data_IF_716017197227
#
_entry.id   IF_716017197227
#
_cell.length_a   1.000
_cell.length_b   1.000
_cell.length_c   1.000
_cell.angle_alpha   90.00
_cell.angle_beta   90.00
_cell.angle_gamma   90.00
#
_symmetry.space_group_name_H-M   'P 1'
#
loop_
_entity.id
_entity.type
_entity.pdbx_description
1 polymer ?
#
# COMPACT_ATOMS: atom_id res chain seq x y z
N UNK A 1 -26.39 -34.77 -45.28
CA UNK A 1 -24.71 -34.91 -45.79
C UNK A 1 -24.18 -33.80 -46.24
N UNK A 2 -23.19 -32.96 -45.92
CA UNK A 2 -22.78 -31.74 -46.28
C UNK A 2 -23.21 -31.02 -45.65
N UNK A 3 -22.30 -29.75 -44.00
CA UNK A 3 -21.31 -29.14 -44.52
C UNK A 3 -20.26 -29.08 -43.48
N UNK A 4 -19.39 -29.19 -42.89
CA UNK A 4 -18.24 -28.61 -41.91
C UNK A 4 -18.32 -27.53 -42.26
N UNK A 5 -17.90 -26.32 -41.26
CA UNK A 5 -17.31 -25.31 -40.96
C UNK A 5 -16.73 -25.58 -39.98
N UNK A 6 -15.94 -25.60 -40.31
CA UNK A 6 -14.36 -25.53 -39.28
C UNK A 6 -13.79 -23.94 -39.75
N UNK A 7 -13.13 -23.31 -38.69
CA UNK A 7 -11.84 -22.27 -38.46
C UNK A 7 -12.18 -20.92 -39.53
N UNK A 8 -12.64 -20.05 -38.83
CA UNK A 8 -12.03 -18.61 -38.66
C UNK A 8 -12.76 -17.67 -37.90
N UNK A 9 -11.37 -17.33 -36.49
CA UNK A 9 -12.04 -15.99 -35.78
C UNK A 9 -10.32 -16.11 -34.51
N UNK A 10 -9.98 -16.56 -34.43
CA UNK A 10 -9.54 -15.73 -33.21
C UNK A 10 -8.06 -15.06 -33.78
N UNK A 11 -7.60 -14.22 -34.51
CA UNK A 11 -6.91 -13.36 -35.20
C UNK A 11 -7.11 -12.16 -34.55
N UNK A 12 -7.17 -11.62 -33.45
CA UNK A 12 -7.08 -10.30 -33.10
C UNK A 12 -7.28 -10.19 -31.44
N UNK A 13 -6.82 -10.98 -30.76
CA UNK A 13 -6.50 -10.71 -29.09
C UNK A 13 -5.69 -9.34 -28.79
N UNK A 14 -5.92 -8.75 -28.32
CA UNK A 14 -4.95 -7.75 -28.25
C UNK A 14 -4.20 -8.33 -26.93
N UNK A 15 -2.23 -7.93 -27.80
CA UNK A 15 -0.90 -8.74 -26.92
C UNK A 15 -1.49 -8.72 -25.72
N UNK A 16 -2.06 -7.88 -24.93
CA UNK A 16 -2.25 -8.37 -23.79
C UNK A 16 -3.22 -9.25 -23.08
N UNK A 17 -4.24 -9.68 -23.86
CA UNK A 17 -5.17 -11.04 -23.47
C UNK A 17 -4.44 -12.17 -23.43
N UNK A 18 -2.89 -12.19 -24.67
CA UNK A 18 -2.42 -13.43 -24.35
C UNK A 18 -1.50 -13.77 -23.47
N UNK A 19 -1.03 -12.56 -22.70
CA UNK A 19 -0.51 -12.57 -21.84
C UNK A 19 -1.02 -12.95 -20.15
N UNK A 20 -2.11 -13.12 -20.46
CA UNK A 20 -3.30 -13.82 -19.20
C UNK A 20 -3.70 -15.18 -19.08
N UNK A 21 -2.93 -15.65 -20.22
CA UNK A 21 -3.62 -17.15 -20.77
C UNK A 21 -2.99 -17.97 -19.42
N UNK A 22 -1.69 -17.69 -19.22
CA UNK A 22 -0.55 -18.08 -18.10
C UNK A 22 -0.45 -17.27 -16.59
N UNK A 23 -1.55 -16.79 -16.64
CA UNK A 23 -1.28 -15.82 -14.35
C UNK A 23 -1.47 -17.07 -13.99
N UNK A 24 -0.79 -17.23 -13.03
CA UNK A 24 -0.97 -17.96 -11.82
C UNK A 24 -2.01 -17.46 -10.61
N UNK A 25 -2.97 -18.52 -10.16
CA UNK A 25 -3.91 -17.69 -9.24
C UNK A 25 -2.65 -16.86 -8.05
N UNK A 26 -4.31 -16.09 -7.33
CA UNK A 26 -3.56 -15.15 -6.23
C UNK A 26 -3.40 -16.57 -5.07
N UNK A 27 -4.42 -17.58 -4.93
CA UNK A 27 -3.94 -18.85 -3.94
C UNK A 27 -2.68 -19.19 -3.69
N UNK A 28 -1.36 -19.10 -5.54
CA UNK A 28 -0.08 -19.44 -5.03
C UNK A 28 0.48 -18.71 -4.80
N UNK A 29 0.46 -16.97 -4.51
CA UNK A 29 1.59 -16.30 -3.83
C UNK A 29 2.00 -16.74 -2.87
N UNK A 30 3.45 -16.57 -2.86
CA UNK A 30 4.13 -17.37 -1.59
C UNK A 30 3.59 -16.62 -0.74
N UNK A 31 3.83 -17.02 0.72
CA UNK A 31 3.52 -16.30 1.82
C UNK A 31 3.81 -17.22 3.18
N UNK A 32 3.64 -16.74 4.67
CA UNK A 32 3.45 -17.82 5.49
C UNK A 32 1.80 -18.58 6.10
N UNK A 33 1.67 -19.73 5.67
CA UNK A 33 0.76 -20.51 5.90
C UNK A 33 -0.51 -19.85 6.84
N UNK A 34 -1.67 -19.82 6.52
CA UNK A 34 -2.82 -19.64 7.59
C UNK A 34 -2.66 -19.76 8.64
N UNK A 35 -2.50 -21.57 9.08
CA UNK A 35 -2.77 -22.18 10.05
C UNK A 35 -1.36 -21.45 11.25
N UNK A 36 -0.09 -21.22 10.32
CA UNK A 36 0.76 -20.89 11.32
C UNK A 36 0.73 -19.30 11.86
N UNK A 37 -0.73 -18.37 11.72
CA UNK A 37 -0.41 -17.26 11.92
C UNK A 37 -1.20 -16.75 13.70
N UNK A 38 -1.42 -17.98 13.85
CA UNK A 38 -1.29 -18.34 15.73
C UNK A 38 0.40 -18.28 16.15
N UNK A 39 0.48 -19.12 14.98
CA UNK A 39 2.50 -19.72 15.31
C UNK A 39 3.27 -18.48 14.98
N UNK A 40 2.96 -17.42 14.38
CA UNK A 40 3.74 -15.57 14.13
C UNK A 40 3.51 -15.10 15.37
N UNK A 41 2.35 -14.68 15.44
CA UNK A 41 1.71 -13.84 16.96
C UNK A 41 2.69 -14.70 18.10
N UNK A 42 2.67 -15.90 18.76
CA UNK A 42 3.35 -16.54 19.35
C UNK A 42 4.59 -16.78 18.85
N UNK A 43 5.03 -16.65 18.19
CA UNK A 43 6.32 -16.73 17.69
C UNK A 43 6.81 -15.24 17.63
N UNK A 44 6.41 -14.31 17.42
CA UNK A 44 6.17 -12.82 18.08
C UNK A 44 6.13 -12.28 19.89
N UNK A 45 5.22 -13.31 20.16
CA UNK A 45 4.73 -13.06 21.14
C UNK A 45 6.52 -13.97 22.60
N UNK A 46 6.24 -15.24 22.35
CA UNK A 46 7.28 -15.67 22.55
C UNK A 46 8.89 -15.62 22.64
N UNK A 47 9.48 -15.30 21.37
CA UNK A 47 10.76 -14.77 21.14
C UNK A 47 10.87 -13.48 21.21
N UNK A 48 9.70 -12.49 21.84
CA UNK A 48 10.21 -11.12 22.23
C UNK A 48 11.06 -11.14 23.94
N UNK A 49 11.12 -12.79 24.35
CA UNK A 49 12.06 -12.96 25.48
C UNK A 49 13.85 -13.27 24.73
N UNK A 50 13.91 -13.20 23.98
CA UNK A 50 15.08 -13.59 23.48
C UNK A 50 16.13 -12.11 23.16
N UNK A 51 16.95 -12.59 23.35
CA UNK A 51 17.91 -11.00 23.72
C UNK A 51 18.13 -10.50 22.02
N UNK A 52 17.64 -10.99 21.00
CA UNK A 52 17.33 -10.43 19.77
C UNK A 52 15.74 -11.12 19.23
N UNK A 53 15.15 -10.49 19.71
CA UNK A 53 13.35 -11.01 19.05
C UNK A 53 13.41 -11.06 17.76
N UNK A 54 13.19 -12.05 17.02
CA UNK A 54 12.67 -12.00 15.52
C UNK A 54 11.72 -10.73 14.74
N UNK A 55 10.86 -10.56 15.81
CA UNK A 55 9.65 -9.30 15.89
C UNK A 55 10.26 -8.42 16.62
N UNK A 56 10.59 -7.34 16.63
CA UNK A 56 11.44 -6.09 17.21
C UNK A 56 10.12 -5.11 16.57
N UNK A 57 9.42 -4.73 17.04
CA UNK A 57 8.80 -3.78 16.50
C UNK A 57 9.41 -1.86 16.26
N UNK A 58 10.72 -1.88 16.98
CA UNK A 58 11.24 -0.49 16.52
C UNK A 58 11.97 -1.08 15.29
N UNK A 59 11.99 -2.25 14.65
CA UNK A 59 12.98 -3.32 13.64
C UNK A 59 12.15 -3.90 12.48
N UNK A 60 10.75 -3.57 12.13
CA UNK A 60 9.94 -4.04 11.32
C UNK A 60 10.25 -4.32 9.70
N UNK A 61 11.32 -3.23 9.39
CA UNK A 61 12.31 -3.50 8.27
C UNK A 61 12.75 -4.73 8.10
N UNK A 62 13.44 -5.26 9.52
CA UNK A 62 14.10 -6.55 9.32
C UNK A 62 13.14 -7.28 8.85
N UNK A 63 11.67 -7.49 9.43
CA UNK A 63 10.77 -8.93 9.46
C UNK A 63 10.17 -8.49 8.05
N UNK A 64 9.95 -7.77 7.24
CA UNK A 64 10.25 -7.52 5.98
C UNK A 64 11.51 -8.25 5.05
N UNK A 65 12.19 -7.26 5.02
CA UNK A 65 13.53 -8.36 4.77
C UNK A 65 13.56 -9.60 4.97
N UNK A 66 13.66 -10.26 5.48
CA UNK A 66 13.64 -11.72 5.87
C UNK A 66 12.28 -12.50 4.82
N UNK A 67 11.22 -11.94 5.35
CA UNK A 67 9.87 -12.61 4.70
C UNK A 67 10.49 -12.26 3.44
N UNK A 68 10.58 -11.28 2.44
CA UNK A 68 10.69 -11.11 1.15
C UNK A 68 12.72 -12.36 0.82
N UNK A 69 13.18 -12.19 1.70
CA UNK A 69 14.56 -13.33 1.29
C UNK A 69 13.90 -15.15 1.60
N UNK A 70 12.53 -15.21 2.42
CA UNK A 70 12.01 -16.61 2.78
C UNK A 70 11.46 -16.89 1.18
N UNK A 71 10.62 -16.16 0.83
CA UNK A 71 9.23 -16.36 0.00
C UNK A 71 9.53 -15.62 -1.45
N UNK A 72 10.48 -14.47 -1.39
CA UNK A 72 10.60 -13.89 -2.52
C UNK A 72 10.27 -12.57 -2.80
N UNK A 73 10.15 -12.16 -3.93
CA UNK A 73 9.20 -10.95 -4.14
C UNK A 73 8.28 -10.18 -3.64
N UNK A 74 7.24 -11.29 -4.12
CA UNK A 74 5.78 -11.04 -4.15
C UNK A 74 5.35 -12.21 -2.77
N UNK A 75 4.83 -11.19 -1.88
CA UNK A 75 4.05 -11.99 -0.37
C UNK A 75 2.81 -12.27 -0.36
N UNK A 76 2.23 -13.23 -0.04
CA UNK A 76 0.51 -12.64 0.40
C UNK A 76 0.37 -12.69 1.86
N UNK A 77 0.34 -12.34 2.70
CA UNK A 77 0.04 -12.00 4.20
C UNK A 77 -1.34 -12.02 4.66
N UNK A 78 -2.04 -13.29 5.07
CA UNK A 78 -3.24 -13.38 5.30
C UNK A 78 -3.39 -13.42 6.96
N UNK A 79 -4.05 -12.83 7.77
CA UNK A 79 -4.25 -12.29 9.27
C UNK A 79 -5.51 -12.77 9.67
N UNK A 80 -6.46 -13.46 10.33
CA UNK A 80 -7.93 -13.51 10.55
C UNK A 80 -8.84 -11.66 11.01
N UNK A 81 -7.92 -10.77 11.76
CA UNK A 81 -7.91 -9.31 11.69
C UNK A 81 -8.21 -8.70 10.61
N UNK A 82 -7.49 -8.88 9.82
CA UNK A 82 -6.98 -7.82 8.27
C UNK A 82 -7.66 -8.70 7.26
N UNK A 83 -7.99 -7.93 6.18
CA UNK A 83 -7.59 -7.98 5.18
C UNK A 83 -6.77 -9.02 4.54
N UNK A 84 -7.29 -10.05 3.68
CA UNK A 84 -5.76 -10.67 2.57
C UNK A 84 -4.89 -9.77 2.09
N UNK A 85 -3.60 -9.09 2.00
CA UNK A 85 -2.57 -8.32 1.89
C UNK A 85 -1.58 -8.78 1.35
N UNK A 86 -1.92 -8.23 -0.07
CA UNK A 86 0.04 -8.78 -0.75
C UNK A 86 0.74 -7.55 -1.03
N UNK A 87 1.72 -8.14 -0.66
CA UNK A 87 3.15 -7.04 -0.79
C UNK A 87 4.43 -7.37 -1.44
N UNK A 88 4.71 -6.45 -2.26
CA UNK A 88 5.59 -6.44 -3.64
C UNK A 88 7.06 -5.76 -2.83
N UNK A 89 8.36 -6.32 -3.31
CA UNK A 89 9.57 -5.58 -2.76
C UNK A 89 10.42 -5.30 -4.46
N UNK A 90 9.15 -5.93 -5.70
CA UNK A 90 9.92 -5.50 -6.77
C UNK A 90 9.49 -3.88 -7.28
N UNK A 91 10.30 -2.82 -7.33
CA UNK A 91 10.52 -1.85 -8.27
C UNK A 91 9.34 -1.65 -9.29
N UNK A 92 9.32 -2.39 -10.11
CA UNK A 92 8.29 -2.72 -11.49
C UNK A 92 7.06 -2.92 -11.13
N UNK A 93 6.57 -3.80 -10.15
CA UNK A 93 5.64 -4.21 -9.39
C UNK A 93 4.90 -2.57 -8.44
N UNK A 94 5.69 -1.80 -7.56
CA UNK A 94 5.40 -0.71 -7.64
C UNK A 94 5.28 0.32 -8.24
N UNK A 95 5.70 0.56 -9.31
CA UNK A 95 5.14 1.61 -10.68
C UNK A 95 4.62 1.05 -11.22
N UNK A 96 3.87 0.21 -11.30
CA UNK A 96 2.70 -0.52 -11.69
C UNK A 96 1.75 -0.44 -11.17
N UNK A 97 1.58 -0.42 -9.60
CA UNK A 97 0.79 -0.25 -8.69
C UNK A 97 0.41 1.39 -8.49
N UNK A 98 1.71 2.14 -8.32
CA UNK A 98 1.28 3.35 -8.06
C UNK A 98 1.13 4.21 -9.21
N UNK A 99 1.04 3.36 -10.67
CA UNK A 99 0.33 4.09 -12.03
C UNK A 99 -0.87 3.72 -12.07
N UNK A 100 -1.94 2.53 -12.00
CA UNK A 100 -3.08 2.42 -11.82
C UNK A 100 -3.69 3.20 -11.27
N UNK A 101 -3.00 2.96 -9.53
CA UNK A 101 -4.16 3.36 -8.21
C UNK A 101 -3.89 4.90 -8.13
N UNK A 102 -2.38 5.72 -9.05
CA UNK A 102 -2.64 7.12 -9.16
C UNK A 102 -3.59 8.14 -8.98
N UNK A 103 -5.10 7.99 -9.30
CA UNK A 103 -6.10 8.06 -9.32
C UNK A 103 -7.41 8.35 -7.83
N UNK A 104 -6.80 7.22 -7.18
CA UNK A 104 -7.36 6.87 -6.19
C UNK A 104 -6.55 5.98 -5.54
N UNK A 105 -5.56 6.32 -4.89
CA UNK A 105 -4.95 5.47 -4.04
C UNK A 105 -5.58 4.77 -2.52
N UNK A 106 -5.97 3.94 -2.56
CA UNK A 106 -6.44 3.00 -1.20
C UNK A 106 -5.05 2.85 -0.40
N UNK A 107 -5.24 3.49 1.28
CA UNK A 107 -3.85 3.93 1.66
C UNK A 107 -4.34 2.70 3.25
N UNK A 108 -3.71 1.87 3.72
CA UNK A 108 -4.41 1.18 5.26
C UNK A 108 -3.82 1.41 5.95
N UNK A 109 -4.59 2.07 7.31
CA UNK A 109 -3.42 2.19 8.51
C UNK A 109 -4.21 3.13 8.85
N UNK A 110 -3.62 3.72 10.09
CA UNK A 110 -4.32 5.23 11.10
C UNK A 110 -5.65 4.65 11.26
N UNK A 111 -6.40 4.13 11.14
CA UNK A 111 -7.76 3.91 11.23
C UNK A 111 -8.67 4.70 13.07
N UNK A 112 -7.52 4.31 13.94
CA UNK A 112 -7.71 4.87 15.31
C UNK A 112 -7.84 6.60 15.14
N UNK A 113 -7.33 7.04 13.99
CA UNK A 113 -7.16 8.50 13.61
C UNK A 113 -8.61 8.83 13.29
N UNK A 114 -8.87 7.73 11.97
CA UNK A 114 -9.66 8.04 11.09
C UNK A 114 -11.36 7.95 12.03
N UNK A 115 -11.30 7.12 13.15
CA UNK A 115 -12.07 6.96 13.59
C UNK A 115 -12.66 8.16 14.79
N UNK A 116 -11.36 8.69 15.43
CA UNK A 116 -11.49 9.83 16.17
C UNK A 116 -12.30 11.13 15.69
N UNK A 117 -11.14 11.44 14.53
CA UNK A 117 -11.64 12.64 13.74
C UNK A 117 -13.69 12.62 12.85
N UNK A 118 -13.94 11.32 12.64
CA UNK A 118 -15.24 10.88 12.48
C UNK A 118 -16.56 10.79 13.03
N UNK A 119 -16.11 10.27 14.45
CA UNK A 119 -16.83 9.82 15.30
C UNK A 119 -16.67 11.34 16.84
N UNK A 120 -15.75 12.27 15.98
CA UNK A 120 -15.66 13.90 16.59
C UNK A 120 -17.07 14.27 17.93
N UNK A 121 -17.20 14.18 18.97
CA UNK A 121 -18.55 14.38 19.56
C UNK A 121 -19.35 15.63 18.95
N UNK A 122 -18.67 16.85 18.61
CA UNK A 122 -18.84 18.02 18.37
C UNK A 122 -18.91 17.90 16.75
N UNK A 123 -18.63 16.75 15.94
CA UNK A 123 -18.90 16.94 14.85
C UNK A 123 -17.38 17.74 14.23
N UNK A 124 -16.68 18.47 15.12
CA UNK A 124 -15.84 19.19 15.11
C UNK A 124 -14.79 19.12 13.69
N UNK A 125 -14.90 18.00 13.32
CA UNK A 125 -14.43 17.68 11.45
C UNK A 125 -15.30 17.41 10.48
N UNK A 126 -16.60 18.09 10.37
CA UNK A 126 -17.43 17.83 9.89
C UNK A 126 -17.38 16.54 9.05
N UNK A 127 -17.46 15.12 9.88
CA UNK A 127 -17.16 13.58 9.64
C UNK A 127 -15.75 13.62 8.78
N UNK A 128 -14.95 14.15 8.59
CA UNK A 128 -14.07 14.62 7.80
C UNK A 128 -12.94 14.07 8.26
N UNK A 129 -12.16 12.83 7.95
CA UNK A 129 -10.40 12.53 8.38
C UNK A 129 -9.53 12.90 8.23
N UNK A 130 -9.39 13.82 6.91
CA UNK A 130 -8.78 14.73 6.15
C UNK A 130 -7.57 13.97 5.39
N UNK A 131 -6.51 14.46 4.53
CA UNK A 131 -5.75 13.74 3.80
C UNK A 131 -5.10 12.94 3.60
N UNK A 132 -4.35 12.52 4.94
CA UNK A 132 -3.90 11.33 5.17
C UNK A 132 -4.84 9.92 5.80
N UNK A 133 -5.78 10.26 6.02
CA UNK A 133 -6.32 9.36 6.35
C UNK A 133 -7.66 8.94 5.36
N UNK A 134 -8.50 9.75 4.71
CA UNK A 134 -9.23 10.07 3.24
C UNK A 134 -9.03 8.73 2.71
N UNK A 135 -9.65 7.54 1.84
CA UNK A 135 -9.42 7.24 0.79
C UNK A 135 -10.67 7.64 -0.48
N UNK A 136 -10.47 7.00 -1.71
CA UNK A 136 -11.14 7.60 -2.68
C UNK A 136 -11.44 8.81 -2.91
N UNK A 137 -13.12 9.14 -3.31
CA UNK A 137 -13.39 10.25 -3.76
C UNK A 137 -13.18 11.39 -2.67
N UNK A 138 -13.06 11.12 -1.71
CA UNK A 138 -13.27 12.49 -0.24
C UNK A 138 -11.25 12.63 -0.60
N UNK A 139 -10.29 11.46 -0.01
CA UNK A 139 -9.15 11.82 -0.73
C UNK A 139 -8.87 12.77 -2.08
N UNK A 140 -9.52 12.66 -2.72
CA UNK A 140 -9.60 12.69 -4.25
C UNK A 140 -9.88 14.64 -4.04
N UNK A 141 -10.90 15.11 -3.58
CA UNK A 141 -11.71 16.54 -3.33
C UNK A 141 -10.91 16.84 -2.14
N UNK A 142 -10.15 16.36 -1.30
CA UNK A 142 -9.09 16.93 -0.21
C UNK A 142 -7.25 17.40 -1.27
N UNK A 143 -7.08 16.33 -1.48
CA UNK A 143 -5.91 16.35 -2.40
C UNK A 143 -5.85 17.39 -3.48
N UNK A 144 -6.64 17.33 -4.27
CA UNK A 144 -6.68 18.87 -5.59
C UNK A 144 -7.04 19.94 -4.89
N UNK A 145 -7.42 20.17 -3.61
CA UNK A 145 -7.11 21.67 -3.20
C UNK A 145 -5.91 22.01 -2.65
N UNK A 146 -5.45 21.01 -2.31
CA UNK A 146 -3.86 21.61 -1.37
C UNK A 146 -2.90 21.07 -2.46
N UNK A 147 -2.95 20.37 -3.19
CA UNK A 147 -2.00 20.21 -4.10
C UNK A 147 -1.71 21.58 -4.85
N UNK A 148 -1.98 22.62 -5.50
CA UNK A 148 -1.36 23.47 -5.77
C UNK A 148 -0.72 24.47 -5.42
N UNK A 149 -1.92 24.87 -3.98
CA UNK A 149 -0.97 25.72 -3.61
C UNK A 149 0.20 25.39 -2.83
N UNK A 150 0.49 23.75 -2.31
CA UNK A 150 1.18 23.46 -1.49
C UNK A 150 2.88 22.97 -2.54
N UNK A 151 2.61 22.36 -3.49
CA UNK A 151 3.14 21.16 -4.74
C UNK A 151 3.33 22.45 -5.77
N UNK A 152 3.38 23.60 -6.45
CA UNK A 152 3.72 24.39 -7.31
C UNK A 152 4.71 25.06 -7.28
N UNK A 153 5.82 24.34 -8.25
CA UNK A 153 7.28 25.23 -7.72
C UNK A 153 7.18 26.61 -7.49
N UNK A 154 6.65 27.17 -8.23
CA UNK A 154 6.63 28.92 -8.16
C UNK A 154 6.22 28.91 -6.27
N UNK A 155 5.19 28.14 -5.83
CA UNK A 155 5.01 28.49 -4.55
C UNK A 155 5.75 28.14 -3.26
N UNK A 156 6.12 26.34 -3.34
CA UNK A 156 7.42 26.20 -2.99
C UNK A 156 8.38 27.22 -2.34
N UNK A 157 9.31 27.37 -3.82
CA UNK A 157 10.12 28.67 -3.84
C UNK A 157 9.71 29.97 -3.42
N UNK A 158 8.67 30.64 -2.69
CA UNK A 158 8.11 31.55 -1.83
C UNK A 158 8.57 31.59 -0.46
N UNK A 159 8.83 30.01 -0.16
CA UNK A 159 9.11 29.27 1.10
C UNK A 159 10.40 29.38 1.21
N UNK A 160 11.45 29.63 0.66
CA UNK A 160 12.94 29.50 0.96
C UNK A 160 13.21 30.24 1.77
N UNK A 161 13.61 31.73 1.73
CA UNK A 161 13.68 32.99 2.22
C UNK A 161 13.63 32.13 3.91
N UNK A 162 12.22 31.85 4.23
CA UNK A 162 11.77 31.85 5.68
C UNK A 162 11.90 30.74 6.01
N UNK A 163 12.75 29.49 5.19
CA UNK A 163 13.21 28.50 5.68
C UNK A 163 14.49 28.32 5.96
N UNK A 164 15.77 29.18 5.00
CA UNK A 164 16.55 30.03 5.46
C UNK A 164 16.66 30.37 6.47
N UNK A 165 16.23 31.75 7.16
CA UNK A 165 15.86 32.18 8.00
C UNK A 165 15.61 30.95 9.54
N UNK A 166 14.61 30.17 9.03
CA UNK A 166 14.67 29.29 10.62
C UNK A 166 15.83 28.39 10.63
N UNK A 167 16.56 28.03 9.28
CA UNK A 167 17.95 27.70 9.12
C UNK A 167 18.83 28.24 9.91
N UNK A 168 19.03 29.18 9.60
CA UNK A 168 20.50 29.98 10.28
C UNK A 168 20.23 30.37 11.58
N UNK A 169 19.10 30.85 12.16
CA UNK A 169 18.35 30.88 13.47
C UNK A 169 18.50 29.87 14.34
N UNK A 170 18.91 28.39 13.57
CA UNK A 170 18.92 26.98 14.37
C UNK A 170 20.22 27.00 14.21
N UNK A 171 21.18 27.36 13.77
CA UNK A 171 23.07 27.59 13.47
C UNK A 171 23.27 28.07 14.73
N UNK A 172 22.80 29.29 14.87
CA UNK A 172 23.17 30.50 15.99
C UNK A 172 22.97 29.74 17.12
#
# INVERSE_FOLDING_TARGET
>A
MSSSTESSENAGAPEQARKYDKVKPVSEIPGPPKSNILGLIMFALVNNLKKDPPFDRNKMHKLWKNMFGMYGPIVKFENPFNPPTIITSDPKDSEMLTRVTMNNPVRFGLYSLSHIRKEAADNYFDKKAGLLTENHEEWKRVRSKVQTPMMKPKNVVAYLGKMDQVALDFME
#
